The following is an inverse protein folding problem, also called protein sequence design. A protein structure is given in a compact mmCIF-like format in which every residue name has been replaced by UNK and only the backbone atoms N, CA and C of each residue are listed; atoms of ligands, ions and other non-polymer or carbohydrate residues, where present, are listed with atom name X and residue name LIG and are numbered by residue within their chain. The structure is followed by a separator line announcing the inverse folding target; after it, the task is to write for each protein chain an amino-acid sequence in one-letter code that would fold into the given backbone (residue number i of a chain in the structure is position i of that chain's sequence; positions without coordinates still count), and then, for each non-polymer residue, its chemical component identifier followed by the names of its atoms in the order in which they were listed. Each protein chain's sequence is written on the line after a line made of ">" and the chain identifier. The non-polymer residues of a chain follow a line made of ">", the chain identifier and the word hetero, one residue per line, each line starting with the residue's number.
data_IF_067970904079
#
_entry.id   IF_067970904079
#
_cell.length_a   1.000
_cell.length_b   1.000
_cell.length_c   1.000
_cell.angle_alpha   90.00
_cell.angle_beta   90.00
_cell.angle_gamma   90.00
#
_symmetry.space_group_name_H-M   'P 1'
#
loop_
_entity.id
_entity.type
_entity.pdbx_description
1 polymer ?
#
# COMPACT_ATOMS: atom_id res chain seq x y z
N UNK A 1 6.90 13.25 -1.65
CA UNK A 1 8.23 12.54 -2.17
C UNK A 1 7.84 11.41 -2.49
N UNK A 2 8.14 10.93 -3.83
CA UNK A 2 7.98 9.83 -4.87
C UNK A 2 8.18 8.43 -3.85
N UNK A 3 7.58 6.96 -3.55
CA UNK A 3 8.32 6.05 -3.35
C UNK A 3 10.16 5.69 -3.61
N UNK A 4 10.30 6.55 -5.28
CA UNK A 4 11.73 5.76 -5.59
C UNK A 4 12.68 6.55 -4.93
N UNK A 5 12.00 7.86 -4.41
CA UNK A 5 13.16 8.38 -3.88
C UNK A 5 13.49 7.73 -2.21
N UNK A 6 12.09 7.52 -2.09
CA UNK A 6 12.24 7.18 -0.57
C UNK A 6 12.49 5.63 -0.21
N UNK A 7 12.83 4.74 -1.51
CA UNK A 7 13.54 3.43 -1.42
C UNK A 7 14.75 3.57 -1.47
N UNK A 8 15.37 4.89 -2.61
CA UNK A 8 16.59 5.00 -2.23
C UNK A 8 17.20 5.95 -1.05
N UNK A 9 16.77 6.47 -0.57
CA UNK A 9 17.34 7.46 0.45
C UNK A 9 16.99 6.38 2.09
N UNK A 10 17.62 4.79 2.04
CA UNK A 10 17.23 4.07 2.87
C UNK A 10 18.03 4.70 4.59
N UNK A 11 17.39 3.94 4.99
CA UNK A 11 17.51 4.04 6.73
C UNK A 11 18.62 3.58 7.48
N UNK A 12 19.27 4.20 8.00
CA UNK A 12 20.05 3.53 9.28
C UNK A 12 19.56 2.79 10.07
N UNK A 13 20.23 2.30 10.87
CA UNK A 13 19.55 1.08 11.79
C UNK A 13 18.82 2.03 13.14
N UNK A 14 18.36 3.34 13.72
CA UNK A 14 17.99 3.85 14.38
C UNK A 14 17.07 4.77 13.63
N UNK A 15 17.37 4.79 12.41
CA UNK A 15 16.04 6.10 11.71
C UNK A 15 14.72 4.88 11.13
N UNK A 16 13.68 5.41 11.05
CA UNK A 16 12.15 5.12 11.20
C UNK A 16 11.54 5.40 9.64
N UNK A 17 12.51 6.52 9.38
CA UNK A 17 12.15 6.87 7.61
C UNK A 17 12.37 5.76 7.13
N UNK A 18 12.33 5.99 5.61
CA UNK A 18 12.22 4.61 4.42
C UNK A 18 11.13 4.30 3.83
N UNK A 19 11.47 3.03 2.88
CA UNK A 19 10.33 1.88 2.68
C UNK A 19 10.31 0.76 3.15
N UNK A 20 8.93 0.07 4.45
CA UNK A 20 9.29 -0.84 5.15
C UNK A 20 9.20 -2.11 4.46
N UNK A 21 8.58 -2.15 2.92
CA UNK A 21 9.21 -3.36 2.07
C UNK A 21 10.58 -3.30 1.53
N UNK A 22 11.46 -2.65 1.65
CA UNK A 22 12.74 -2.54 1.65
C UNK A 22 13.97 -2.65 2.73
N UNK A 23 13.23 -2.50 3.76
CA UNK A 23 14.21 -2.16 4.86
C UNK A 23 13.92 -4.03 5.81
N UNK A 24 12.42 -3.88 5.65
CA UNK A 24 12.12 -5.30 6.56
C UNK A 24 12.62 -6.57 6.21
N UNK A 25 13.34 -7.18 6.87
CA UNK A 25 13.14 -8.85 6.70
C UNK A 25 11.95 -9.19 6.36
N UNK A 26 11.95 -10.86 5.71
CA UNK A 26 10.47 -11.33 5.46
C UNK A 26 9.66 -11.60 6.69
N UNK A 27 10.79 -11.96 7.68
CA UNK A 27 9.76 -12.11 8.90
C UNK A 27 9.13 -10.92 9.65
N UNK A 28 9.98 -10.22 9.40
CA UNK A 28 9.68 -8.61 10.60
C UNK A 28 8.38 -8.37 9.77
N UNK A 29 8.28 -8.17 8.26
CA UNK A 29 7.60 -7.94 7.36
C UNK A 29 5.90 -8.61 7.58
N UNK A 30 6.25 -9.89 7.47
CA UNK A 30 4.80 -10.55 8.08
C UNK A 30 4.39 -10.29 9.28
N UNK A 31 5.28 -10.31 10.48
CA UNK A 31 4.44 -9.81 11.39
C UNK A 31 3.94 -8.31 11.92
N UNK A 32 4.73 -7.31 10.87
CA UNK A 32 4.42 -6.09 10.65
C UNK A 32 3.09 -6.19 9.89
N UNK A 33 2.74 -6.96 9.46
CA UNK A 33 1.66 -7.09 8.23
C UNK A 33 0.56 -7.56 9.28
N UNK A 34 0.64 -8.52 9.87
CA UNK A 34 -0.14 -9.09 11.04
C UNK A 34 -0.77 -8.39 11.78
N UNK A 35 0.57 -7.88 12.49
CA UNK A 35 -0.01 -7.05 13.95
C UNK A 35 -0.92 -5.70 13.20
N UNK A 36 -0.52 -4.96 11.86
CA UNK A 36 -0.80 -3.46 11.93
C UNK A 36 -2.14 -3.85 10.63
N UNK A 37 -2.62 -4.83 9.80
CA UNK A 37 -3.27 -4.64 9.35
C UNK A 37 -4.46 -6.15 9.37
N UNK A 38 -4.19 -6.76 10.24
CA UNK A 38 -4.96 -8.06 10.69
C UNK A 38 -5.05 -9.10 9.65
N UNK A 39 -3.56 -9.17 8.71
CA UNK A 39 -3.71 -10.35 7.87
C UNK A 39 -3.52 -11.76 8.10
N UNK A 40 -3.41 -12.74 7.68
CA UNK A 40 -3.47 -14.22 8.05
C UNK A 40 -2.13 -14.19 7.74
N UNK A 41 -0.93 -14.86 8.83
CA UNK A 41 0.15 -15.13 7.88
C UNK A 41 0.51 -16.38 6.95
N UNK A 42 -0.54 -17.05 6.69
CA UNK A 42 -0.63 -17.87 5.64
C UNK A 42 -1.03 -17.72 4.63
N UNK A 43 -2.27 -16.43 4.39
CA UNK A 43 -2.97 -16.18 3.49
C UNK A 43 -1.97 -15.78 2.17
N UNK A 44 -2.66 -15.93 0.94
CA UNK A 44 -2.42 -16.25 0.01
C UNK A 44 -1.96 -14.34 -0.42
N UNK A 45 -2.66 -13.55 0.24
CA UNK A 45 -2.01 -12.05 0.28
C UNK A 45 -0.93 -11.25 0.38
N UNK A 46 -0.60 -12.23 1.83
CA UNK A 46 1.04 -11.97 2.42
C UNK A 46 1.87 -12.88 1.19
N UNK A 47 1.81 -14.19 0.83
CA UNK A 47 2.60 -15.01 0.07
C UNK A 47 2.88 -13.81 -1.07
N UNK A 48 1.78 -13.44 -1.55
CA UNK A 48 2.16 -12.77 -2.64
C UNK A 48 2.67 -11.41 -2.61
N UNK A 49 2.29 -10.43 -1.55
CA UNK A 49 3.64 -9.39 -0.70
C UNK A 49 4.84 -9.43 -0.63
N UNK A 50 4.90 -10.97 -0.33
CA UNK A 50 7.07 -11.43 0.37
C UNK A 50 7.13 -11.52 -1.70
N UNK A 51 6.48 -11.98 -2.27
CA UNK A 51 6.76 -12.49 -3.47
C UNK A 51 7.31 -11.26 -4.42
N UNK A 52 6.54 -10.17 -4.80
CA UNK A 52 6.87 -9.05 -4.90
C UNK A 52 8.10 -8.57 -4.25
N UNK A 53 8.04 -8.68 -2.76
CA UNK A 53 9.58 -7.94 -2.14
C UNK A 53 10.56 -8.39 -2.58
N UNK A 54 10.36 -10.30 -2.56
CA UNK A 54 11.70 -10.73 -3.56
C UNK A 54 12.50 -10.34 -4.53
N UNK A 55 11.32 -9.63 -5.22
CA UNK A 55 11.44 -9.22 -6.69
C UNK A 55 11.75 -7.50 -6.50
N UNK A 56 12.11 -7.25 -5.80
CA UNK A 56 12.31 -5.64 -5.30
C UNK A 56 11.17 -4.86 -5.67
N UNK A 57 9.71 -5.12 -5.93
CA UNK A 57 8.33 -4.78 -6.78
C UNK A 57 7.63 -4.03 -5.50
N UNK A 58 8.51 -3.35 -4.89
CA UNK A 58 7.80 -2.78 -3.47
C UNK A 58 6.63 -1.65 -3.69
N UNK A 59 6.38 -1.13 -4.98
CA UNK A 59 5.21 -0.50 -4.77
C UNK A 59 3.85 -1.76 -5.07
N UNK A 60 4.11 -2.74 -5.93
CA UNK A 60 2.78 -3.67 -6.04
C UNK A 60 3.02 -4.61 -4.61
N UNK A 61 3.70 -4.36 -3.65
CA UNK A 61 3.39 -4.71 -2.23
C UNK A 61 2.55 -3.94 -1.50
N UNK A 62 3.24 -2.82 -1.56
CA UNK A 62 2.85 -1.83 -1.32
C UNK A 62 0.82 -1.65 -1.94
N UNK A 63 1.00 -1.87 -3.20
CA UNK A 63 -0.56 -1.70 -3.83
C UNK A 63 -1.38 -3.00 -2.86
N UNK A 64 -0.97 -4.11 -3.18
CA UNK A 64 -1.36 -4.93 -2.37
C UNK A 64 -2.23 -5.25 -0.90
N UNK A 65 -1.35 -4.38 -0.10
CA UNK A 65 -1.75 -3.95 1.00
C UNK A 65 -2.81 -2.70 1.28
N UNK A 66 -2.30 -2.05 0.19
CA UNK A 66 -3.77 -1.00 0.12
C UNK A 66 -4.94 -2.00 -0.19
N UNK A 67 -4.93 -3.13 -1.20
CA UNK A 67 -5.91 -3.78 -1.48
C UNK A 67 -6.89 -4.60 -0.42
N UNK A 68 -6.06 -4.82 0.48
CA UNK A 68 -6.70 -6.00 1.22
C UNK A 68 -7.33 -4.89 2.56
N UNK A 69 -6.52 -3.24 2.76
CA UNK A 69 -7.10 -3.00 3.76
C UNK A 69 -8.00 -1.91 3.44
N UNK A 70 -8.53 -2.03 1.91
CA UNK A 70 -9.73 -1.28 1.63
C UNK A 70 -10.83 -1.91 1.21
N UNK A 71 -10.71 -3.88 1.19
CA UNK A 71 -11.40 -4.52 0.88
C UNK A 71 -12.94 -4.04 1.41
N UNK A 72 -13.32 -3.85 2.78
CA UNK A 72 -14.26 -3.28 2.83
C UNK A 72 -15.21 -1.98 2.25
N UNK A 73 -14.49 -1.20 1.59
CA UNK A 73 -15.06 -0.42 0.74
C UNK A 73 -15.20 -0.46 -0.68
N UNK A 74 -15.10 -1.95 -1.27
CA UNK A 74 -15.14 -2.41 -2.01
C UNK A 74 -14.30 -2.69 -3.21
N UNK A 75 -12.91 -1.98 -3.05
CA UNK A 75 -11.87 -2.37 -3.77
C UNK A 75 -11.29 -3.67 -3.70
N UNK A 76 -10.96 -4.20 -5.25
CA UNK A 76 -11.11 -5.61 -5.45
C UNK A 76 -9.45 -6.12 -5.90
N UNK A 77 -8.68 -6.98 -5.87
CA UNK A 77 -7.31 -7.17 -6.36
C UNK A 77 -7.20 -6.88 -7.85
N UNK A 78 -6.16 -6.12 -8.02
CA UNK A 78 -6.02 -5.46 -9.32
C UNK A 78 -6.38 -3.97 -9.82
N UNK A 79 -7.12 -3.84 -8.76
CA UNK A 79 -7.36 -2.37 -9.22
C UNK A 79 -6.57 -1.29 -8.63
N UNK A 80 -5.82 -1.56 -7.60
CA UNK A 80 -5.03 -0.37 -6.92
C UNK A 80 -5.57 0.87 -6.19
N UNK A 81 -5.06 1.62 -6.72
CA UNK A 81 -5.64 2.98 -6.25
C UNK A 81 -6.46 3.54 -6.88
N UNK A 82 -7.03 2.78 -8.14
CA UNK A 82 -7.94 3.31 -8.90
C UNK A 82 -7.55 2.99 -10.50
N UNK A 83 -8.42 2.48 -11.32
CA UNK A 83 -7.98 2.42 -12.53
C UNK A 83 -6.80 1.13 -12.71
N UNK A 84 -6.71 0.75 -11.91
CA UNK A 84 -5.61 -0.62 -11.93
C UNK A 84 -4.14 0.23 -12.00
N UNK A 85 -4.42 1.33 -11.17
CA UNK A 85 -2.92 2.26 -11.17
C UNK A 85 -2.49 1.52 -9.88
N UNK A 86 -0.99 1.19 -9.49
CA UNK A 86 -0.40 1.16 -8.50
C UNK A 86 0.33 2.11 -7.51
N UNK A 87 0.30 1.83 -6.10
CA UNK A 87 0.81 2.90 -5.86
C UNK A 87 2.65 3.58 -5.71
N UNK A 88 2.29 4.66 -6.39
CA UNK A 88 3.51 4.84 -6.41
C UNK A 88 4.42 6.11 -6.04
N UNK A 89 3.14 6.60 -4.72
CA UNK A 89 3.80 7.65 -3.85
C UNK A 89 3.19 7.84 -3.00
N UNK A 90 2.78 7.78 -1.45
CA UNK A 90 2.94 7.97 -0.20
C UNK A 90 1.27 8.45 -0.28
N UNK A 91 1.36 10.06 -0.61
CA UNK A 91 0.25 11.14 -0.32
C UNK A 91 -0.65 10.31 -1.42
N UNK A 92 -0.32 9.67 -2.66
CA UNK A 92 -1.32 8.95 -3.23
C UNK A 92 -2.05 7.50 -2.73
N UNK A 93 -1.50 7.06 -2.06
CA UNK A 93 -1.69 6.03 -1.59
C UNK A 93 -2.96 6.51 0.17
N UNK A 94 -2.63 7.49 0.32
CA UNK A 94 -3.70 8.27 1.11
C UNK A 94 -4.56 9.32 0.72
N UNK A 95 -4.35 9.97 -0.36
CA UNK A 95 -5.80 10.69 -1.27
C UNK A 95 -6.46 9.36 -1.90
N UNK A 96 -6.17 8.26 -2.20
CA UNK A 96 -7.08 7.33 -2.66
C UNK A 96 -7.86 6.53 -1.15
N UNK A 97 -6.99 6.43 0.05
CA UNK A 97 -7.88 5.84 1.25
C UNK A 97 -9.12 6.70 1.65
N UNK A 98 -8.57 7.75 1.49
CA UNK A 98 -9.67 9.34 1.98
C UNK A 98 -10.10 9.51 0.99
N UNK A 99 -10.28 9.26 -0.49
CA UNK A 99 -11.74 9.24 -0.99
C UNK A 99 -12.73 8.03 -0.31
N UNK A 100 -11.95 6.78 -0.98
CA UNK A 100 -12.88 5.77 -0.08
C UNK A 100 -13.59 5.54 1.31
N UNK A 101 -12.99 5.94 2.07
CA UNK A 101 -13.43 6.39 3.13
C UNK A 101 -14.27 7.75 3.40
N UNK A 102 -14.37 8.63 2.65
CA UNK A 102 -14.72 10.24 2.49
C UNK A 102 -15.55 10.25 0.79
N UNK A 103 -16.53 9.20 0.55
CA UNK A 103 -17.16 9.36 -0.63
C UNK A 103 -17.61 10.73 -0.84
N UNK A 104 -17.20 12.05 -1.84
CA UNK A 104 -17.40 12.64 -2.08
C UNK A 104 -18.51 12.50 -2.83
N UNK A 105 -19.62 12.93 -2.43
CA UNK A 105 -20.89 12.44 -3.55
C UNK A 105 -21.01 13.46 -4.87
N UNK A 106 -20.15 13.09 -5.97
CA UNK A 106 -20.11 13.96 -7.30
C UNK A 106 -21.83 13.77 -7.72
N UNK A 107 -21.95 15.19 -7.61
CA UNK A 107 -23.67 15.68 -7.78
C UNK A 107 -23.77 17.18 -7.22
N UNK A 108 -23.38 17.70 -8.07
CA UNK A 108 -23.87 19.50 -8.26
C UNK A 108 -22.88 20.36 -8.57
N UNK A 109 -22.27 20.15 -9.62
CA UNK A 109 -21.91 21.44 -10.78
C UNK A 109 -23.17 21.95 -11.08
N UNK A 110 -23.42 22.76 -10.73
CA UNK A 110 -24.50 23.80 -11.37
C UNK A 110 -23.84 24.73 -12.14
N UNK A 111 -23.95 24.80 -13.83
CA UNK A 111 -23.25 26.02 -14.03
C UNK A 111 -24.04 27.07 -13.84
N UNK A 112 -22.98 28.30 -13.67
CA UNK A 112 -23.59 30.02 -13.38
C UNK A 112 -23.24 30.00 -14.35
#
# INVERSE_FOLDING_TARGET
>A
MPCTTIIKNGAGPSDSHGCPFKQFTPMNLTQFLTQSYGLNSNSNEIKDILNWNKSSLYHLSCTCVFEVHHKKYGVKKGQGVGQTESVSHPNRYFEASHKLSHPIEEGTAKPT
#
